data_IF_169288095881
#
_entry.id   IF_169288095881
#
_cell.length_a   1.000
_cell.length_b   1.000
_cell.length_c   1.000
_cell.angle_alpha   90.00
_cell.angle_beta   90.00
_cell.angle_gamma   90.00
#
_symmetry.space_group_name_H-M   'P 1'
#
loop_
_entity.id
_entity.type
_entity.pdbx_description
1 polymer ?
#
# COMPACT_ATOMS: atom_id res chain seq x y z
N UNK A 1 -57.86 63.48 -37.84
CA UNK A 1 -56.10 63.10 -37.82
C UNK A 1 -55.66 62.86 -35.63
N UNK A 2 -55.50 61.62 -35.63
CA UNK A 2 -54.86 61.60 -34.06
C UNK A 2 -53.62 60.47 -34.75
N UNK A 3 -52.54 60.58 -34.32
CA UNK A 3 -51.25 59.84 -34.92
C UNK A 3 -51.13 58.64 -33.66
N UNK A 4 -51.33 57.38 -34.20
CA UNK A 4 -50.76 55.98 -33.32
C UNK A 4 -48.72 56.63 -33.46
N UNK A 5 -48.23 56.85 -32.02
CA UNK A 5 -47.10 55.93 -32.27
C UNK A 5 -46.41 55.81 -30.65
N UNK A 6 -46.96 55.00 -29.73
CA UNK A 6 -46.20 54.34 -28.43
C UNK A 6 -46.06 53.05 -28.48
N UNK A 7 -45.49 52.12 -29.36
CA UNK A 7 -45.46 50.84 -29.02
C UNK A 7 -43.99 50.21 -29.07
N UNK A 8 -43.14 50.83 -29.88
CA UNK A 8 -41.55 50.57 -30.71
C UNK A 8 -40.94 50.80 -29.43
N UNK A 9 -40.80 51.29 -27.88
CA UNK A 9 -39.51 51.49 -27.41
C UNK A 9 -39.43 51.13 -26.15
N UNK A 10 -40.92 50.24 -25.81
CA UNK A 10 -40.85 49.35 -24.58
C UNK A 10 -40.09 47.81 -25.22
N UNK A 11 -39.93 47.38 -26.34
CA UNK A 11 -39.60 46.26 -26.85
C UNK A 11 -38.34 45.82 -26.88
N UNK A 12 -37.68 46.94 -27.69
CA UNK A 12 -36.41 47.17 -27.61
C UNK A 12 -35.35 47.17 -25.71
N UNK A 13 -36.22 47.82 -24.81
CA UNK A 13 -35.37 48.07 -23.64
C UNK A 13 -35.60 46.36 -22.92
N UNK A 14 -36.79 45.68 -23.29
CA UNK A 14 -36.34 44.01 -22.84
C UNK A 14 -35.34 43.63 -23.26
N UNK A 15 -34.96 43.37 -24.59
CA UNK A 15 -34.14 42.30 -25.18
C UNK A 15 -32.64 42.65 -24.38
N UNK A 16 -32.10 43.68 -23.99
CA UNK A 16 -30.91 43.51 -23.26
C UNK A 16 -30.85 42.96 -21.79
N UNK A 17 -32.07 43.18 -21.39
CA UNK A 17 -32.37 42.52 -19.99
C UNK A 17 -32.64 41.14 -20.04
N UNK A 18 -33.26 40.27 -21.29
CA UNK A 18 -33.17 39.34 -21.42
C UNK A 18 -32.34 38.57 -21.62
N UNK A 19 -31.09 39.06 -22.64
CA UNK A 19 -29.72 38.41 -22.93
C UNK A 19 -29.06 38.80 -21.50
N UNK A 20 -29.05 39.72 -20.56
CA UNK A 20 -27.85 39.57 -19.50
C UNK A 20 -28.14 38.40 -18.79
N UNK A 21 -29.38 38.47 -18.58
CA UNK A 21 -30.37 37.04 -17.35
C UNK A 21 -30.14 35.72 -18.45
N UNK A 22 -29.69 35.32 -19.53
CA UNK A 22 -29.30 34.37 -20.07
C UNK A 22 -27.67 33.97 -20.30
N UNK A 23 -27.30 35.18 -19.84
CA UNK A 23 -25.58 35.17 -20.03
C UNK A 23 -25.50 34.61 -18.34
N UNK A 24 -26.31 35.06 -17.61
CA UNK A 24 -25.99 34.76 -15.73
C UNK A 24 -26.03 33.37 -15.73
N UNK A 25 -27.28 33.27 -16.49
CA UNK A 25 -27.84 31.40 -16.03
C UNK A 25 -26.67 30.52 -16.99
N UNK A 26 -26.07 30.63 -18.00
CA UNK A 26 -25.58 29.62 -18.96
C UNK A 26 -23.80 29.69 -17.87
N UNK A 27 -23.86 30.66 -17.23
CA UNK A 27 -22.61 30.76 -15.73
C UNK A 27 -22.34 30.15 -14.77
N UNK A 28 -23.51 29.62 -14.33
CA UNK A 28 -24.23 29.37 -13.75
C UNK A 28 -23.61 27.35 -13.53
N UNK A 29 -23.98 26.78 -14.77
CA UNK A 29 -24.17 25.45 -15.60
C UNK A 29 -22.49 25.13 -15.54
N UNK A 30 -21.35 25.68 -15.34
CA UNK A 30 -20.18 25.47 -15.20
C UNK A 30 -19.31 25.62 -13.65
N UNK A 31 -20.08 24.66 -13.23
CA UNK A 31 -19.29 24.59 -11.65
C UNK A 31 -17.76 24.74 -12.19
N UNK A 32 -16.63 25.68 -11.31
CA UNK A 32 -15.58 26.40 -11.43
C UNK A 32 -14.52 25.18 -12.06
N UNK A 33 -14.11 24.90 -13.68
CA UNK A 33 -12.99 23.92 -14.11
C UNK A 33 -11.86 24.22 -13.23
N UNK A 34 -11.68 25.12 -12.50
CA UNK A 34 -10.80 25.37 -11.07
C UNK A 34 -11.05 24.41 -9.86
N UNK A 35 -11.96 24.16 -9.48
CA UNK A 35 -12.36 23.33 -8.60
C UNK A 35 -12.12 22.18 -9.06
N UNK A 36 -12.75 21.39 -10.10
CA UNK A 36 -12.51 20.11 -10.42
C UNK A 36 -11.38 19.71 -10.98
N UNK A 37 -10.46 21.22 -11.08
CA UNK A 37 -8.98 20.65 -11.76
C UNK A 37 -7.81 20.57 -10.46
N UNK A 38 -8.43 20.93 -9.59
CA UNK A 38 -8.09 21.37 -8.41
C UNK A 38 -8.21 20.28 -7.44
N UNK A 39 -8.89 19.83 -7.29
CA UNK A 39 -9.43 18.10 -6.87
C UNK A 39 -9.08 17.34 -7.46
N UNK A 40 -8.58 16.93 -9.40
CA UNK A 40 -7.78 16.01 -9.74
C UNK A 40 -6.47 16.18 -9.20
N UNK A 41 -5.89 17.35 -9.76
CA UNK A 41 -4.12 17.38 -8.87
C UNK A 41 -4.35 17.27 -7.54
N UNK A 42 -5.52 17.17 -6.56
CA UNK A 42 -5.04 16.91 -4.79
C UNK A 42 -5.17 15.77 -4.70
N UNK A 43 -5.74 15.23 -5.69
CA UNK A 43 -6.17 13.74 -5.39
C UNK A 43 -4.87 13.23 -6.24
N UNK A 44 -4.17 13.29 -6.69
CA UNK A 44 -3.17 12.67 -7.52
C UNK A 44 -2.06 12.85 -6.55
N UNK A 45 -1.84 14.56 -5.45
CA UNK A 45 -0.67 14.70 -5.23
C UNK A 45 -0.84 13.52 -3.39
N UNK A 46 -2.19 13.47 -3.23
CA UNK A 46 -2.53 12.79 -2.13
C UNK A 46 -2.12 11.33 -2.55
N UNK A 47 -2.11 10.49 -3.51
CA UNK A 47 -2.05 9.27 -3.95
C UNK A 47 -0.09 9.03 -3.61
N UNK A 48 0.13 9.91 -4.70
CA UNK A 48 1.53 9.95 -4.76
C UNK A 48 2.53 10.54 -3.18
N UNK A 49 1.79 11.36 -2.42
CA UNK A 49 2.24 11.33 -0.82
C UNK A 49 2.35 10.24 -0.06
N UNK A 50 1.44 9.28 -0.34
CA UNK A 50 1.01 8.59 0.34
C UNK A 50 1.81 6.97 -0.51
N UNK A 51 2.24 7.01 -1.33
CA UNK A 51 3.15 6.01 -1.74
C UNK A 51 4.57 6.35 -1.56
N UNK A 52 5.08 7.73 -1.53
CA UNK A 52 6.27 8.20 -1.04
C UNK A 52 6.41 8.00 0.47
N UNK A 53 5.83 8.40 1.30
CA UNK A 53 5.37 7.73 2.81
C UNK A 53 5.56 6.47 2.88
N UNK A 54 4.92 5.89 2.80
CA UNK A 54 4.80 3.88 2.62
C UNK A 54 6.64 3.94 2.22
N UNK A 55 7.05 4.48 0.90
CA UNK A 55 8.32 3.84 0.27
C UNK A 55 9.69 4.44 1.40
N UNK A 56 9.52 5.55 2.32
CA UNK A 56 10.30 6.36 2.96
C UNK A 56 10.29 5.44 4.02
N UNK A 57 9.41 5.03 4.76
CA UNK A 57 9.52 4.40 5.84
C UNK A 57 10.44 3.15 5.54
N UNK A 58 10.23 2.42 4.40
CA UNK A 58 10.90 1.11 4.21
C UNK A 58 12.27 1.31 4.11
N UNK A 59 12.60 2.86 3.31
CA UNK A 59 14.02 3.12 3.42
C UNK A 59 14.78 3.13 4.65
N UNK A 60 13.89 4.26 5.94
CA UNK A 60 14.28 4.59 7.32
C UNK A 60 14.36 2.81 7.36
N UNK A 61 13.83 1.89 7.40
CA UNK A 61 14.06 1.08 8.47
C UNK A 61 15.45 -0.05 7.32
N UNK A 62 15.89 0.06 6.30
CA UNK A 62 16.78 -0.39 5.44
C UNK A 62 17.75 0.10 6.26
N UNK A 63 18.14 1.66 6.55
CA UNK A 63 19.05 2.25 7.10
C UNK A 63 18.94 2.04 8.37
N UNK A 64 17.92 1.42 9.50
CA UNK A 64 18.21 1.56 10.90
C UNK A 64 17.26 2.72 11.64
N UNK A 65 16.65 2.93 10.93
CA UNK A 65 15.96 4.32 11.50
C UNK A 65 14.39 3.55 11.27
N UNK A 66 13.86 4.08 13.19
CA UNK A 66 12.44 3.96 12.51
C UNK A 66 11.50 4.50 11.97
N UNK A 67 10.40 3.64 11.60
CA UNK A 67 8.97 3.99 10.39
C UNK A 67 8.58 5.19 11.36
N UNK A 68 7.98 6.18 10.46
CA UNK A 68 7.00 7.55 11.31
C UNK A 68 5.71 7.75 10.18
N UNK A 69 4.54 7.79 11.02
CA UNK A 69 3.58 7.59 10.17
C UNK A 69 3.03 9.34 10.45
N UNK A 70 2.62 9.81 10.06
CA UNK A 70 1.81 11.61 9.92
C UNK A 70 0.57 11.33 9.19
N UNK A 71 -0.66 11.56 10.00
CA UNK A 71 -2.42 11.23 8.96
C UNK A 71 -1.69 13.00 9.10
N UNK A 72 -2.46 12.69 6.96
CA UNK A 72 -3.20 13.67 7.09
C UNK A 72 -4.60 14.14 7.27
N UNK A 73 -4.52 15.16 8.22
CA UNK A 73 -6.28 15.62 8.77
C UNK A 73 -7.09 16.52 7.57
N UNK A 74 -8.28 16.87 7.57
CA UNK A 74 -9.04 17.41 6.49
C UNK A 74 -7.63 18.68 6.13
N UNK A 75 -8.17 18.84 4.98
CA UNK A 75 -7.65 20.53 4.77
C UNK A 75 -9.01 21.25 4.49
N UNK A 76 -8.72 22.11 5.44
CA UNK A 76 -9.51 23.20 5.01
C UNK A 76 -9.22 24.47 3.97
N UNK A 77 -9.80 24.20 2.56
CA UNK A 77 -9.36 25.24 2.12
C UNK A 77 -10.06 26.66 2.17
N UNK A 78 -9.58 27.73 2.69
CA UNK A 78 -10.00 29.11 3.09
C UNK A 78 -9.19 29.63 1.93
N UNK A 79 -10.15 30.23 0.50
CA UNK A 79 -10.01 30.87 -0.26
C UNK A 79 -10.00 32.37 0.22
N UNK A 80 -8.94 33.03 0.92
CA UNK A 80 -8.83 34.65 1.33
C UNK A 80 -8.51 35.13 -0.03
N UNK A 81 -9.28 35.89 -1.16
CA UNK A 81 -8.88 37.26 -1.83
C UNK A 81 -8.21 38.04 -1.26
N UNK A 82 -6.65 38.28 -0.77
CA UNK A 82 -6.60 39.59 -0.13
C UNK A 82 -5.79 40.01 -1.43
N UNK A 83 -6.41 41.73 -2.21
CA UNK A 83 -5.72 42.14 -3.05
C UNK A 83 -4.75 43.13 -2.20
N UNK A 84 -3.76 42.79 -1.46
CA UNK A 84 -2.85 43.96 -0.94
C UNK A 84 -1.60 43.29 -1.27
N UNK A 85 -0.97 44.44 -1.86
CA UNK A 85 0.46 44.50 -2.52
C UNK A 85 1.65 44.48 -1.30
N UNK A 86 1.77 43.54 -0.47
CA UNK A 86 3.04 43.55 0.07
C UNK A 86 3.55 42.29 0.12
N UNK A 87 4.72 41.99 -0.37
CA UNK A 87 5.74 41.15 -0.39
C UNK A 87 6.25 40.47 0.18
N UNK A 88 5.79 39.93 1.05
CA UNK A 88 6.05 39.40 2.37
C UNK A 88 7.06 37.41 2.18
N UNK A 89 8.33 37.74 1.87
CA UNK A 89 9.14 36.62 1.26
C UNK A 89 9.22 35.62 3.23
N UNK A 90 8.32 34.46 3.08
CA UNK A 90 8.15 33.38 4.16
C UNK A 90 9.54 32.53 4.54
N UNK A 91 10.61 32.66 4.95
CA UNK A 91 11.64 31.49 5.28
C UNK A 91 10.72 30.60 5.55
N UNK A 92 10.55 29.30 4.96
CA UNK A 92 10.24 27.86 5.89
C UNK A 92 11.54 27.61 6.75
N UNK A 93 11.61 27.87 7.88
CA UNK A 93 12.94 27.36 8.79
C UNK A 93 12.48 25.75 8.88
N UNK A 94 13.80 25.39 8.50
CA UNK A 94 14.18 23.70 9.13
C UNK A 94 13.14 22.59 8.71
N UNK A 95 12.61 22.55 7.25
CA UNK A 95 12.34 21.43 7.21
C UNK A 95 13.61 20.17 6.83
N UNK A 96 13.48 19.06 7.57
CA UNK A 96 14.33 17.72 7.03
C UNK A 96 13.96 17.88 5.99
N UNK A 97 14.93 17.24 4.99
CA UNK A 97 14.74 16.76 3.32
C UNK A 97 14.16 15.63 3.64
N UNK A 98 12.67 15.66 3.08
CA UNK A 98 11.53 14.64 2.94
C UNK A 98 10.74 14.57 3.45
N UNK A 99 10.47 15.52 4.23
CA UNK A 99 9.01 16.15 4.95
C UNK A 99 8.24 16.24 4.34
N UNK A 100 6.79 15.55 5.13
CA UNK A 100 5.75 15.09 4.27
C UNK A 100 4.75 17.06 3.42
N UNK A 101 5.41 17.92 3.94
CA UNK A 101 4.68 19.20 3.43
C UNK A 101 5.63 19.41 2.17
N UNK A 102 6.75 19.28 2.05
CA UNK A 102 7.77 19.36 1.12
C UNK A 102 7.31 18.82 -0.22
N UNK A 103 7.10 17.19 0.22
CA UNK A 103 6.90 16.63 -0.76
C UNK A 103 5.21 16.84 -1.27
N UNK A 104 4.62 16.97 -0.41
CA UNK A 104 2.68 17.30 -1.17
C UNK A 104 3.02 18.77 -1.92
N UNK A 105 3.80 19.47 -1.80
CA UNK A 105 3.95 20.96 -2.13
C UNK A 105 5.12 20.71 -3.87
N UNK A 106 5.46 19.46 -3.90
CA UNK A 106 6.26 18.90 -4.78
C UNK A 106 5.14 18.56 -5.54
N UNK A 107 4.61 17.85 -5.29
CA UNK A 107 3.74 16.76 -5.75
C UNK A 107 2.49 17.78 -6.45
N UNK A 108 2.05 19.05 -6.11
CA UNK A 108 1.60 19.76 -6.66
C UNK A 108 2.23 21.20 -7.66
N UNK A 109 3.21 20.72 -7.91
CA UNK A 109 4.04 21.77 -9.11
C UNK A 109 4.19 22.69 -8.05
N UNK A 110 3.87 23.59 -6.74
CA UNK A 110 3.81 24.55 -6.56
C UNK A 110 5.37 24.71 -5.72
N UNK A 111 6.59 24.59 -6.78
CA UNK A 111 7.99 24.58 -6.36
C UNK A 111 8.42 26.26 -6.54
N UNK A 112 7.56 27.28 -7.06
CA UNK A 112 8.17 28.27 -7.10
C UNK A 112 6.51 29.42 -5.98
N UNK A 113 7.22 30.74 -5.63
CA UNK A 113 6.69 31.36 -4.55
C UNK A 113 5.32 31.92 -5.26
N UNK A 114 4.54 30.69 -4.93
CA UNK A 114 3.00 31.16 -5.42
C UNK A 114 2.55 31.61 -3.36
N UNK A 115 1.75 32.96 -4.27
CA UNK A 115 1.54 33.90 -2.73
C UNK A 115 0.18 32.70 -2.19
N UNK A 116 -0.53 31.91 -2.36
CA UNK A 116 -1.66 31.24 -2.27
C UNK A 116 -1.03 29.45 -1.94
N UNK A 117 -0.49 29.49 -0.53
CA UNK A 117 -0.52 27.95 -0.09
C UNK A 117 -1.67 27.62 0.69
N UNK A 118 -1.89 26.27 0.01
CA UNK A 118 -3.12 25.69 1.59
C UNK A 118 -2.91 25.53 2.25
N UNK A 119 -3.16 25.87 3.50
CA UNK A 119 -3.13 25.66 5.47
C UNK A 119 -3.08 24.12 5.67
N UNK A 120 -1.96 23.33 5.63
CA UNK A 120 -1.84 21.56 5.67
C UNK A 120 -2.21 21.88 7.32
N UNK A 121 -2.85 20.53 7.85
CA UNK A 121 -3.02 19.98 9.32
C UNK A 121 -2.10 18.90 8.86
N UNK A 122 -1.38 18.45 9.51
CA UNK A 122 -0.54 17.24 9.89
C UNK A 122 -0.53 16.88 11.52
N UNK A 123 -1.31 15.89 11.80
CA UNK A 123 -1.32 15.19 13.14
C UNK A 123 -0.12 14.29 12.82
N UNK A 124 0.68 14.12 13.58
CA UNK A 124 1.87 12.84 14.33
C UNK A 124 0.79 11.46 14.61
N UNK A 125 0.85 10.65 14.67
CA UNK A 125 0.18 8.70 14.80
C UNK A 125 1.06 9.00 16.14
N UNK A 126 0.76 9.55 17.17
CA UNK A 126 1.90 9.32 18.40
C UNK A 126 1.02 9.58 19.64
N UNK A 127 1.00 8.30 19.83
CA UNK A 127 0.67 8.17 21.56
C UNK A 127 0.35 6.70 22.46
N UNK A 128 -0.18 6.30 23.41
CA UNK A 128 -0.29 4.87 23.77
C UNK A 128 -1.57 4.36 22.99
N UNK A 129 -2.25 4.47 22.48
CA UNK A 129 -3.43 3.81 21.96
C UNK A 129 -2.55 3.65 20.41
N UNK A 130 -1.63 3.91 19.38
CA UNK A 130 -1.01 3.75 18.18
C UNK A 130 0.15 2.73 18.42
N UNK A 131 0.73 2.87 20.21
CA UNK A 131 1.92 1.74 20.38
C UNK A 131 1.08 0.42 20.41
N UNK A 132 -0.07 0.39 20.55
CA UNK A 132 -1.08 -0.57 20.98
C UNK A 132 -1.03 -1.63 20.09
N UNK A 133 -1.67 -0.33 19.22
CA UNK A 133 -2.42 -0.85 17.48
C UNK A 133 -1.15 -1.53 16.82
N UNK A 134 -0.38 -0.84 16.60
CA UNK A 134 0.65 -1.24 15.45
C UNK A 134 1.64 -2.47 16.07
N UNK A 135 1.68 -2.88 17.28
CA UNK A 135 2.12 -3.85 18.00
C UNK A 135 1.24 -4.91 18.06
N UNK A 136 -0.20 -5.14 17.56
CA UNK A 136 -1.13 -5.94 17.34
C UNK A 136 -1.07 -6.88 16.05
N UNK A 137 -1.04 -7.93 16.21
CA UNK A 137 -0.82 -9.17 14.83
C UNK A 137 -2.14 -8.35 14.08
N UNK A 138 -1.83 -8.59 12.88
CA UNK A 138 -2.62 -8.04 11.89
C UNK A 138 -3.81 -9.12 11.72
N UNK A 139 -5.30 -8.13 11.52
CA UNK A 139 -6.08 -9.38 12.03
C UNK A 139 -6.34 -10.45 10.76
N UNK A 140 -6.54 -11.51 10.90
CA UNK A 140 -6.64 -12.38 9.74
C UNK A 140 -7.34 -12.22 8.58
N UNK A 141 -8.96 -11.36 9.12
CA UNK A 141 -9.68 -11.04 8.15
C UNK A 141 -8.98 -10.14 6.93
N UNK A 142 -8.09 -9.58 7.55
CA UNK A 142 -7.34 -8.61 6.27
C UNK A 142 -6.84 -9.33 5.45
N UNK A 143 -6.08 -10.48 6.00
CA UNK A 143 -5.46 -11.60 4.64
C UNK A 143 -6.42 -12.45 4.28
N UNK A 144 -7.71 -12.42 4.46
CA UNK A 144 -8.81 -13.20 3.37
C UNK A 144 -9.63 -12.73 2.47
N UNK A 145 -9.53 -11.13 3.28
CA UNK A 145 -9.93 -9.91 2.31
C UNK A 145 -9.37 -9.54 1.22
N UNK A 146 -8.25 -9.31 1.37
CA UNK A 146 -6.83 -9.05 -0.03
C UNK A 146 -6.90 -10.59 -0.60
N UNK A 147 -7.12 -11.87 0.00
CA UNK A 147 -6.74 -12.95 -0.85
C UNK A 147 -7.99 -12.98 -1.81
N UNK A 148 -9.51 -12.38 -1.12
CA UNK A 148 -10.78 -12.38 -2.23
C UNK A 148 -10.59 -10.92 -3.54
N UNK A 149 -9.71 -10.18 -3.48
CA UNK A 149 -9.41 -9.43 -3.69
C UNK A 149 -8.58 -9.73 -5.16
N UNK A 150 -8.06 -10.83 -4.79
CA UNK A 150 -6.63 -11.26 -5.98
C UNK A 150 -5.35 -11.00 -5.71
N UNK A 151 -5.45 -10.47 -4.55
CA UNK A 151 -3.81 -10.67 -4.12
C UNK A 151 -3.23 -12.23 -4.35
N UNK A 152 -2.36 -12.17 -4.87
CA UNK A 152 -1.17 -13.46 -5.07
C UNK A 152 -1.18 -14.16 -3.28
N UNK A 153 -1.52 -15.54 -2.74
CA UNK A 153 -1.23 -15.72 -1.19
C UNK A 153 0.29 -15.85 -1.21
N UNK A 154 1.30 -16.04 -2.56
CA UNK A 154 2.97 -15.63 -2.18
C UNK A 154 2.79 -14.42 -2.02
N UNK A 155 2.34 -13.15 -1.98
CA UNK A 155 3.00 -11.89 -1.84
C UNK A 155 1.99 -11.94 -0.03
N UNK A 156 1.03 -12.13 0.01
CA UNK A 156 0.37 -12.05 1.41
C UNK A 156 0.92 -13.56 2.17
N UNK A 157 1.66 -14.23 1.83
CA UNK A 157 2.48 -15.23 3.41
C UNK A 157 3.78 -14.78 3.60
N UNK A 158 4.23 -14.23 2.36
CA UNK A 158 5.66 -13.63 2.67
C UNK A 158 5.64 -11.99 3.28
N UNK A 159 4.83 -11.59 3.02
CA UNK A 159 4.66 -10.00 3.77
C UNK A 159 4.02 -10.19 5.22
N UNK A 160 2.72 -10.97 5.19
CA UNK A 160 2.02 -11.05 6.63
C UNK A 160 2.28 -11.61 7.50
N UNK A 161 2.36 -13.53 7.18
CA UNK A 161 3.11 -14.50 7.88
C UNK A 161 4.05 -14.30 8.60
N UNK A 162 4.49 -14.36 10.10
CA UNK A 162 5.88 -14.65 10.51
C UNK A 162 6.22 -15.44 10.91
N UNK A 163 5.48 -16.58 11.10
CA UNK A 163 5.60 -18.16 11.15
C UNK A 163 4.22 -18.75 10.74
N UNK A 164 4.85 -20.43 10.56
CA UNK A 164 3.20 -20.78 10.23
C UNK A 164 3.44 -22.75 10.66
N UNK A 165 2.22 -23.02 11.32
CA UNK A 165 2.08 -24.24 11.54
C UNK A 165 1.68 -25.47 10.78
N UNK A 166 1.79 -25.81 9.77
CA UNK A 166 1.47 -27.04 8.73
C UNK A 166 1.50 -28.39 9.48
N UNK A 167 0.23 -28.63 9.78
CA UNK A 167 -0.35 -30.38 10.09
C UNK A 167 -0.85 -30.72 9.22
N UNK A 168 0.05 -31.85 9.01
CA UNK A 168 -0.03 -32.71 7.62
C UNK A 168 -1.65 -33.89 8.30
N UNK A 169 -1.76 -34.59 7.19
CA UNK A 169 -3.33 -34.96 7.34
C UNK A 169 -2.93 -36.39 8.08
N UNK A 170 -1.84 -36.74 8.67
CA UNK A 170 -1.90 -37.68 9.88
C UNK A 170 -1.50 -36.95 11.28
N UNK A 171 -1.82 -35.61 11.22
CA UNK A 171 -1.72 -34.68 12.58
C UNK A 171 -0.42 -34.28 13.26
N UNK A 172 0.88 -35.05 12.52
CA UNK A 172 2.24 -34.47 12.27
C UNK A 172 2.11 -33.01 12.41
N UNK A 173 2.70 -32.29 13.51
CA UNK A 173 3.33 -30.63 13.17
C UNK A 173 4.73 -30.53 12.64
N UNK A 174 4.51 -29.59 12.05
CA UNK A 174 6.08 -28.62 11.64
C UNK A 174 5.60 -27.49 11.81
N UNK A 175 6.91 -26.59 11.90
CA UNK A 175 6.92 -25.33 12.21
C UNK A 175 7.86 -24.77 11.16
N UNK A 176 7.19 -23.58 10.30
CA UNK A 176 8.09 -22.94 9.62
C UNK A 176 7.83 -21.36 9.69
N UNK A 177 9.44 -21.27 9.57
CA UNK A 177 9.19 -19.62 9.85
C UNK A 177 10.18 -18.71 8.40
N UNK A 178 8.62 -17.57 8.72
CA UNK A 178 9.27 -16.93 7.22
C UNK A 178 10.42 -15.94 7.02
N UNK A 179 11.80 -16.27 7.34
CA UNK A 179 12.93 -15.82 7.41
C UNK A 179 13.94 -16.68 6.77
N UNK A 180 15.10 -16.22 6.50
CA UNK A 180 16.10 -17.29 6.23
C UNK A 180 17.23 -16.93 7.52
N UNK A 181 17.04 -18.38 7.86
CA UNK A 181 18.10 -18.72 9.36
C UNK A 181 19.51 -19.92 8.75
N UNK A 182 20.72 -19.02 8.68
CA UNK A 182 21.47 -20.19 8.51
C UNK A 182 21.80 -21.55 9.09
N UNK A 183 21.08 -21.81 10.43
CA UNK A 183 21.50 -22.61 10.96
C UNK A 183 20.34 -24.24 10.85
N UNK A 184 19.50 -23.17 10.03
CA UNK A 184 18.11 -24.29 9.51
C UNK A 184 17.47 -23.17 7.84
N UNK A 185 18.70 -23.36 7.22
CA UNK A 185 18.30 -23.57 5.81
C UNK A 185 17.38 -23.79 5.10
N UNK A 186 16.76 -25.26 5.52
CA UNK A 186 16.15 -25.90 4.92
C UNK A 186 14.35 -25.40 5.06
N UNK A 187 14.53 -24.74 6.29
CA UNK A 187 12.96 -24.40 6.91
C UNK A 187 12.47 -23.44 5.95
N UNK A 188 13.49 -22.35 6.14
CA UNK A 188 12.87 -21.44 5.26
C UNK A 188 12.80 -21.78 3.62
N UNK A 189 13.43 -22.75 2.99
CA UNK A 189 13.13 -23.38 1.46
C UNK A 189 11.80 -24.21 1.60
N UNK A 190 11.53 -25.04 2.65
CA UNK A 190 9.82 -25.26 2.93
C UNK A 190 8.77 -24.53 3.21
N UNK A 191 9.11 -23.17 4.59
CA UNK A 191 8.32 -22.42 3.87
C UNK A 191 7.93 -21.87 2.39
N UNK A 192 8.93 -21.43 2.04
CA UNK A 192 8.62 -21.44 0.68
C UNK A 192 7.95 -21.89 -0.16
N UNK A 193 8.11 -23.30 -0.61
CA UNK A 193 7.76 -24.59 -1.48
C UNK A 193 6.21 -24.34 -0.74
N UNK A 194 5.69 -24.54 0.89
CA UNK A 194 4.75 -24.20 1.15
C UNK A 194 3.88 -23.03 0.29
N UNK A 195 4.41 -21.56 0.80
CA UNK A 195 3.80 -20.70 -0.09
C UNK A 195 3.04 -20.98 -1.67
N UNK A 196 4.35 -21.24 -2.12
CA UNK A 196 4.00 -22.01 -3.38
C UNK A 196 2.64 -22.71 -3.68
N UNK A 197 2.66 -24.19 -2.80
CA UNK A 197 1.77 -24.72 -2.90
C UNK A 197 0.38 -24.13 -2.34
N UNK A 198 0.04 -23.11 -1.46
CA UNK A 198 -1.17 -22.04 -1.26
C UNK A 198 -1.28 -21.32 -2.09
N UNK A 199 -0.06 -20.39 -3.08
CA UNK A 199 -0.08 -19.83 -4.17
C UNK A 199 -1.12 -20.97 -5.55
N UNK A 200 -0.75 -22.26 -5.53
CA UNK A 200 -1.01 -23.10 -7.12
C UNK A 200 -2.66 -23.37 -6.80
N UNK A 201 -3.07 -23.97 -5.17
CA UNK A 201 -4.18 -24.25 -4.47
C UNK A 201 -5.15 -22.75 -4.80
N UNK A 202 -4.74 -21.11 -4.36
CA UNK A 202 -6.04 -20.49 -4.81
C UNK A 202 -5.59 -20.27 -6.39
N UNK A 203 -5.18 -20.40 -6.89
CA UNK A 203 -5.60 -20.07 -8.68
C UNK A 203 -6.03 -21.82 -9.07
N UNK A 204 -6.35 -22.76 -8.50
CA UNK A 204 -7.04 -23.86 -8.88
C UNK A 204 -8.44 -23.65 -7.78
N UNK A 205 -8.50 -22.37 -7.01
CA UNK A 205 -9.64 -22.01 -6.59
C UNK A 205 -10.40 -23.29 -5.40
N UNK A 206 -9.04 -24.13 -4.86
CA UNK A 206 -9.19 -25.30 -3.82
C UNK A 206 -8.71 -24.28 -2.34
N UNK A 207 -8.19 -23.22 -2.26
CA UNK A 207 -7.97 -22.90 -0.67
C UNK A 207 -8.73 -22.14 -0.20
N UNK A 208 -8.83 -22.45 1.07
CA UNK A 208 -9.75 -22.16 2.58
C UNK A 208 -9.16 -21.21 3.39
N UNK A 209 -9.67 -20.13 3.20
CA UNK A 209 -9.38 -19.40 4.55
C UNK A 209 -10.21 -19.33 5.61
N UNK A 210 -9.76 -19.58 6.70
CA UNK A 210 -11.07 -19.09 8.13
C UNK A 210 -9.97 -18.72 8.94
N UNK A 211 -10.41 -18.94 10.23
CA UNK A 211 -9.89 -18.08 11.71
C UNK A 211 -10.29 -19.49 12.62
N UNK A 212 -9.44 -19.49 13.70
CA UNK A 212 -9.71 -20.18 14.49
C UNK A 212 -10.84 -20.04 15.69
N UNK A 213 -11.62 -20.51 16.46
CA UNK A 213 -12.66 -19.88 17.51
C UNK A 213 -12.49 -18.68 17.61
N UNK A 214 -11.42 -18.36 18.54
CA UNK A 214 -11.15 -16.87 18.94
C UNK A 214 -10.80 -15.80 17.66
N UNK A 215 -10.75 -16.18 16.72
CA UNK A 215 -10.79 -15.32 15.54
C UNK A 215 -9.13 -14.46 15.41
N UNK A 216 -8.49 -14.69 16.21
CA UNK A 216 -6.77 -14.66 16.27
C UNK A 216 -5.98 -14.81 15.54
N UNK A 217 -6.22 -16.64 14.82
CA UNK A 217 -5.36 -16.95 14.18
C UNK A 217 -6.07 -17.17 12.90
N UNK A 218 -5.10 -17.27 11.94
CA UNK A 218 -5.44 -17.58 10.31
C UNK A 218 -5.40 -18.74 10.18
N UNK A 219 -6.34 -19.64 9.93
CA UNK A 219 -6.42 -20.51 9.81
C UNK A 219 -6.44 -21.12 8.20
N UNK A 220 -5.51 -21.90 7.20
CA UNK A 220 -5.63 -22.09 5.64
C UNK A 220 -5.85 -23.74 5.66
N UNK A 221 -6.79 -23.73 4.70
CA UNK A 221 -7.15 -25.07 4.71
C UNK A 221 -7.16 -25.49 2.87
N UNK A 222 -7.68 -26.71 2.69
CA UNK A 222 -7.82 -26.72 1.21
C UNK A 222 -9.05 -27.90 0.90
N UNK A 223 -10.03 -27.58 -0.47
CA UNK A 223 -11.25 -28.92 -0.25
C UNK A 223 -10.69 -29.74 -0.97
N UNK A 224 -11.80 -30.51 -1.64
CA UNK A 224 -11.67 -31.52 -2.45
C UNK A 224 -10.83 -31.75 -3.77
N UNK A 225 -11.21 -30.53 -4.13
CA UNK A 225 -9.76 -30.62 -5.34
C UNK A 225 -8.68 -30.21 -4.85
N UNK A 226 -7.69 -30.03 -3.96
CA UNK A 226 -6.88 -29.94 -3.49
C UNK A 226 -5.78 -31.29 -4.07
N UNK A 227 -6.62 -32.36 -3.91
CA UNK A 227 -5.81 -33.66 -3.78
C UNK A 227 -5.22 -33.64 -5.47
N UNK A 228 -5.53 -33.53 -6.57
CA UNK A 228 -5.13 -33.31 -7.85
C UNK A 228 -4.11 -32.33 -8.60
N UNK A 229 -4.68 -31.56 -7.46
CA UNK A 229 -3.88 -30.02 -7.83
C UNK A 229 -2.35 -30.04 -7.34
N UNK A 230 -2.15 -31.12 -6.02
CA UNK A 230 -1.06 -31.21 -5.08
C UNK A 230 -0.51 -32.19 -5.85
N UNK A 231 -0.85 -33.09 -6.08
CA UNK A 231 -0.40 -34.42 -7.41
C UNK A 231 0.53 -33.73 -8.13
N UNK A 232 -0.35 -32.54 -8.83
CA UNK A 232 0.52 -32.20 -10.32
C UNK A 232 1.76 -31.44 -10.02
N UNK A 233 1.60 -30.40 -8.49
CA UNK A 233 2.90 -29.66 -7.90
C UNK A 233 3.64 -30.43 -7.35
N UNK A 234 3.72 -31.46 -6.75
CA UNK A 234 4.73 -32.86 -6.45
C UNK A 234 5.55 -33.60 -7.68
N UNK A 235 5.01 -33.33 -8.96
CA UNK A 235 6.02 -33.15 -9.91
C UNK A 235 7.04 -32.56 -11.25
N UNK A 236 6.66 -30.90 -10.84
CA UNK A 236 7.54 -30.03 -10.89
C UNK A 236 8.51 -29.54 -10.12
N UNK A 237 9.63 -29.33 -10.77
CA UNK A 237 10.99 -28.95 -9.98
C UNK A 237 10.88 -28.11 -8.88
N UNK A 238 11.60 -28.28 -8.17
CA UNK A 238 11.76 -27.29 -7.02
C UNK A 238 10.46 -27.50 -6.30
N UNK A 239 9.48 -28.04 -6.62
CA UNK A 239 8.25 -27.80 -5.90
C UNK A 239 8.19 -29.22 -5.04
N UNK A 240 8.75 -30.17 -4.96
CA UNK A 240 8.76 -31.02 -3.62
C UNK A 240 9.00 -30.26 -2.74
N UNK A 241 7.64 -30.91 -1.88
CA UNK A 241 8.27 -30.13 -0.61
C UNK A 241 9.49 -31.23 0.07
N UNK A 242 10.47 -30.30 0.57
CA UNK A 242 11.46 -31.44 0.86
C UNK A 242 11.56 -31.27 2.95
N UNK A 243 10.33 -31.37 3.27
CA UNK A 243 9.94 -30.95 4.84
C UNK A 243 10.79 -32.43 5.70
N UNK A 244 12.10 -31.57 5.67
CA UNK A 244 12.81 -32.32 6.02
C UNK A 244 12.04 -33.18 7.89
N UNK A 245 11.39 -32.16 8.71
CA UNK A 245 10.61 -32.90 9.91
C UNK A 245 9.24 -33.55 9.43
N UNK A 246 8.98 -33.71 7.95
CA UNK A 246 7.54 -34.42 7.80
C UNK A 246 8.06 -35.91 6.73
N UNK A 247 9.65 -36.23 7.07
CA UNK A 247 10.12 -36.79 5.94
C UNK A 247 10.07 -37.05 4.72
N UNK A 248 10.30 -35.72 3.87
CA UNK A 248 10.20 -35.83 2.66
C UNK A 248 9.12 -36.33 2.11
N UNK A 249 7.64 -36.27 2.67
CA UNK A 249 6.53 -36.68 2.11
C UNK A 249 6.05 -35.36 1.46
N UNK A 250 5.24 -35.78 -0.10
CA UNK A 250 4.71 -34.39 -0.69
C UNK A 250 3.46 -34.08 0.16
N UNK A 251 3.27 -32.41 -0.09
CA UNK A 251 1.89 -32.24 0.73
C UNK A 251 1.08 -32.92 0.04
N UNK A 252 -0.12 -33.49 0.87
CA UNK A 252 -1.42 -34.16 0.38
C UNK A 252 -2.41 -33.40 1.24
N UNK A 253 -3.80 -33.62 0.25
CA UNK A 253 -5.42 -33.07 0.86
C UNK A 253 -5.14 -33.65 2.45
N UNK A 254 -6.20 -32.55 3.39
CA UNK A 254 -6.36 -33.04 4.22
C UNK A 254 -5.56 -32.08 5.58
N UNK A 255 -4.16 -31.36 4.88
CA UNK A 255 -3.64 -30.31 5.66
C UNK A 255 -4.32 -29.08 6.22
N UNK A 256 -4.10 -28.61 7.32
CA UNK A 256 -4.32 -27.23 7.96
C UNK A 256 -2.67 -26.36 7.99
N UNK A 257 -2.87 -25.20 7.82
CA UNK A 257 -1.71 -24.32 8.12
C UNK A 257 -2.53 -23.05 9.11
N UNK A 258 -1.59 -23.03 10.16
CA UNK A 258 -2.14 -22.53 11.10
C UNK A 258 -1.39 -20.66 11.32
N UNK A 259 -0.99 -19.86 10.83
CA UNK A 259 -0.37 -18.82 10.16
C UNK A 259 -0.48 -18.09 11.27
N UNK A 260 0.74 -17.60 11.86
CA UNK A 260 1.02 -16.96 12.73
C UNK A 260 1.37 -14.92 12.17
N UNK A 261 0.21 -14.58 12.17
CA UNK A 261 0.64 -13.07 11.33
C UNK A 261 1.33 -11.83 12.19
N UNK A 262 2.20 -11.40 11.21
CA UNK A 262 3.21 -10.11 11.53
C UNK A 262 2.40 -9.35 12.31
N UNK A 263 2.87 -8.42 13.14
CA UNK A 263 2.15 -7.07 13.11
C UNK A 263 2.56 -6.07 11.95
N UNK A 264 1.97 -4.80 12.27
CA UNK A 264 2.14 -3.76 11.09
C UNK A 264 3.80 -3.60 10.81
N UNK A 265 4.15 -3.26 12.04
CA UNK A 265 5.80 -2.76 11.67
C UNK A 265 6.43 -4.39 11.87
N UNK A 266 6.04 -5.21 12.09
CA UNK A 266 6.78 -6.36 11.18
C UNK A 266 6.56 -6.59 9.86
N UNK A 267 5.29 -6.13 9.28
CA UNK A 267 5.10 -6.49 8.03
C UNK A 267 5.92 -5.37 7.43
N UNK A 268 6.61 -4.07 7.33
CA UNK A 268 7.43 -3.21 7.15
C UNK A 268 8.90 -3.90 7.23
N UNK A 269 9.66 -4.16 8.33
CA UNK A 269 10.52 -4.85 8.41
C UNK A 269 10.54 -6.09 7.60
N UNK A 270 10.19 -7.02 6.87
CA UNK A 270 9.94 -7.80 6.15
C UNK A 270 10.09 -7.25 4.89
N UNK A 271 9.08 -6.19 4.63
CA UNK A 271 9.10 -6.07 2.90
C UNK A 271 10.37 -4.96 2.69
N UNK A 272 10.50 -4.01 4.05
CA UNK A 272 12.34 -3.62 3.53
C UNK A 272 13.32 -3.97 3.36
N UNK A 273 13.22 -5.96 3.83
CA UNK A 273 14.63 -6.20 3.86
C UNK A 273 14.41 -7.29 2.93
N UNK A 274 13.18 -8.12 2.19
CA UNK A 274 12.76 -9.10 1.07
C UNK A 274 13.46 -8.87 0.12
N UNK A 275 13.94 -8.11 -0.58
CA UNK A 275 14.95 -8.05 -1.82
C UNK A 275 16.23 -8.50 -1.61
N UNK A 276 16.80 -7.88 -0.68
CA UNK A 276 18.28 -7.95 -0.10
C UNK A 276 18.39 -9.46 0.56
N UNK A 277 17.06 -9.96 1.04
CA UNK A 277 17.31 -11.26 1.47
C UNK A 277 17.18 -12.51 0.58
N UNK A 278 16.58 -11.93 -0.22
CA UNK A 278 16.39 -12.90 -1.78
C UNK A 278 17.86 -12.79 -2.41
N UNK A 279 18.46 -12.02 -2.33
CA UNK A 279 19.92 -11.62 -2.95
C UNK A 279 20.99 -12.61 -1.98
N UNK A 280 20.55 -12.21 -0.95
CA UNK A 280 21.60 -13.05 0.19
C UNK A 280 21.52 -14.56 0.28
N UNK A 281 20.56 -15.21 -0.29
CA UNK A 281 20.42 -16.88 -0.12
C UNK A 281 21.32 -17.41 -0.89
N UNK A 282 21.45 -18.64 -0.38
CA UNK A 282 22.64 -19.63 -0.58
C UNK A 282 22.10 -19.75 -2.30
N UNK A 283 22.89 -20.04 -3.81
CA UNK A 283 22.49 -20.72 -4.65
C UNK A 283 21.99 -22.03 -4.76
N UNK A 284 23.00 -23.01 -3.93
CA UNK A 284 22.21 -24.37 -4.01
C UNK A 284 20.76 -23.99 -3.53
N UNK A 285 20.28 -23.13 -2.34
CA UNK A 285 18.69 -23.06 -1.93
C UNK A 285 18.09 -22.44 -2.89
N UNK A 286 18.54 -21.39 -3.37
CA UNK A 286 17.98 -20.58 -4.68
C UNK A 286 17.52 -21.39 -5.42
N UNK A 287 18.59 -22.43 -6.10
CA UNK A 287 18.06 -23.26 -7.23
C UNK A 287 17.31 -24.56 -6.98
N UNK A 288 17.21 -24.98 -5.78
CA UNK A 288 16.01 -26.15 -5.63
C UNK A 288 14.93 -25.19 -5.22
N UNK A 289 14.72 -24.18 -5.61
CA UNK A 289 13.01 -23.24 -4.75
C UNK A 289 12.23 -23.47 -6.39
N UNK A 290 10.94 -23.33 -6.11
CA UNK A 290 10.02 -23.09 -7.36
C UNK A 290 10.55 -21.60 -7.97
N UNK A 291 10.75 -21.70 -9.37
CA UNK A 291 11.06 -20.58 -10.15
C UNK A 291 10.13 -18.84 -9.31
N UNK A 292 8.65 -19.35 -9.39
CA UNK A 292 7.94 -18.40 -8.40
C UNK A 292 8.39 -17.80 -7.28
N UNK A 293 9.27 -18.43 -6.35
CA UNK A 293 9.58 -18.55 -4.86
C UNK A 293 11.58 -17.99 -4.91
N UNK A 294 11.77 -17.80 -6.06
CA UNK A 294 13.35 -17.37 -6.02
C UNK A 294 13.63 -16.09 -6.05
N UNK A 295 12.31 -15.10 -6.45
CA UNK A 295 12.84 -13.72 -6.37
C UNK A 295 12.24 -12.97 -5.03
N UNK A 296 12.43 -11.82 -4.68
CA UNK A 296 11.46 -11.34 -3.59
C UNK A 296 9.88 -10.96 -4.04
N UNK A 297 9.04 -10.76 -3.18
CA UNK A 297 8.10 -10.20 -3.45
C UNK A 297 8.29 -9.09 -3.25
N UNK A 298 8.90 -7.95 -2.81
CA UNK A 298 9.18 -6.23 -2.80
C UNK A 298 10.45 -6.12 -3.01
N UNK A 299 11.21 -5.12 -4.11
CA UNK A 299 12.30 -4.64 -4.17
C UNK A 299 12.11 -3.40 -3.67
N UNK A 300 12.99 -2.83 -3.18
CA UNK A 300 12.88 -1.19 -2.84
C UNK A 300 13.99 -0.36 -3.58
N UNK A 301 15.00 -1.28 -3.42
CA UNK A 301 16.47 -0.69 -4.19
C UNK A 301 16.37 -0.85 -5.87
N UNK A 302 16.84 0.33 -6.51
CA UNK A 302 16.99 0.49 -7.67
C UNK A 302 17.82 -0.50 -8.61
N UNK A 303 17.58 -1.17 -9.68
CA UNK A 303 18.15 -1.92 -10.13
C UNK A 303 18.24 -1.97 -11.47
N UNK A 304 19.04 -2.48 -12.40
CA UNK A 304 19.39 -2.27 -13.94
C UNK A 304 18.17 -2.81 -15.00
N UNK A 305 17.70 -3.55 -14.23
CA UNK A 305 16.66 -4.54 -14.62
C UNK A 305 15.03 -4.27 -14.36
N UNK A 306 14.53 -3.38 -13.82
CA UNK A 306 13.89 -2.48 -13.17
C UNK A 306 13.52 -1.73 -14.19
N UNK A 307 13.05 -1.89 -15.26
CA UNK A 307 12.29 -1.30 -16.18
C UNK A 307 10.99 -0.25 -16.88
N UNK A 308 10.44 -0.78 -15.93
CA UNK A 308 8.53 -0.20 -15.47
C UNK A 308 8.63 1.03 -14.97
N UNK A 309 7.57 2.05 -15.12
CA UNK A 309 8.16 2.87 -14.75
C UNK A 309 7.76 3.48 -13.39
N UNK A 310 8.66 3.97 -12.65
CA UNK A 310 8.51 3.73 -10.94
C UNK A 310 7.15 4.02 -10.57
N UNK A 311 6.65 3.40 -9.68
CA UNK A 311 5.08 3.67 -8.92
C UNK A 311 5.55 4.59 -7.99
N UNK A 312 7.17 4.52 -7.58
CA UNK A 312 7.24 5.17 -6.22
C UNK A 312 8.71 5.58 -6.10
N UNK A 313 8.98 6.83 -5.28
CA UNK A 313 10.52 7.15 -5.50
C UNK A 313 10.66 7.90 -5.01
N UNK A 314 11.66 7.55 -3.89
CA UNK A 314 12.57 8.87 -2.55
C UNK A 314 14.52 8.41 -2.54
N UNK A 315 14.34 9.76 -2.28
CA UNK A 315 16.01 9.57 -1.81
C UNK A 315 15.69 9.86 -0.20
N UNK A 316 16.26 9.21 0.02
CA UNK A 316 17.03 8.44 1.59
C UNK A 316 18.73 8.29 1.74
N UNK A 317 19.32 9.01 2.92
CA UNK A 317 20.61 8.46 3.40
C UNK A 317 21.39 8.52 2.14
N UNK A 318 21.78 9.72 1.46
CA UNK A 318 22.07 9.27 0.17
C UNK A 318 21.92 8.21 -0.81
N UNK A 319 21.06 7.24 -1.13
CA UNK A 319 20.45 6.70 -1.39
C UNK A 319 19.07 6.59 -2.52
N UNK A 320 19.12 6.64 -3.54
CA UNK A 320 17.56 6.02 -4.24
C UNK A 320 16.78 5.14 -3.93
N UNK A 321 15.80 5.59 -3.11
CA UNK A 321 14.72 4.06 -3.28
C UNK A 321 13.86 4.47 -4.18
N UNK A 322 13.36 2.99 -5.11
CA UNK A 322 11.92 3.14 -5.77
C UNK A 322 11.43 1.76 -5.86
N UNK A 323 10.12 2.15 -5.92
CA UNK A 323 9.17 0.73 -6.61
C UNK A 323 9.16 0.88 -8.32
N UNK A 324 9.42 -0.07 -9.11
CA UNK A 324 9.55 -0.71 -9.93
C UNK A 324 9.43 -2.07 -10.17
N UNK A 325 9.37 -2.34 -11.80
CA UNK A 325 8.80 -3.76 -11.56
C UNK A 325 10.10 -4.08 -13.02
N UNK A 326 10.22 -5.36 -13.18
CA UNK A 326 11.01 -5.94 -14.42
C UNK A 326 9.79 -5.96 -15.79
N UNK A 327 10.20 -5.67 -16.85
CA UNK A 327 9.46 -5.53 -18.13
C UNK A 327 8.25 -6.58 -18.28
N UNK A 328 7.27 -6.06 -18.00
CA UNK A 328 5.86 -6.97 -18.23
C UNK A 328 5.21 -7.81 -17.02
N UNK A 329 6.06 -7.57 -15.80
CA UNK A 329 6.02 -7.62 -14.54
C UNK A 329 5.32 -6.69 -13.83
N UNK A 330 4.38 -7.20 -12.95
CA UNK A 330 3.64 -6.11 -11.73
C UNK A 330 4.21 -6.46 -10.31
N UNK A 331 4.79 -7.65 -10.25
CA UNK A 331 5.01 -8.53 -8.73
C UNK A 331 5.52 -7.17 -7.84
N UNK A 332 6.41 -6.61 -7.76
CA UNK A 332 6.73 -5.57 -6.45
C UNK A 332 5.81 -4.71 -6.70
N UNK A 333 5.16 -3.72 -7.31
CA UNK A 333 3.93 -2.77 -7.39
C UNK A 333 2.98 -3.79 -6.67
N UNK A 334 2.45 -4.40 -7.16
CA UNK A 334 1.26 -5.10 -6.77
C UNK A 334 1.54 -5.96 -5.08
N UNK A 335 2.51 -6.00 -4.75
CA UNK A 335 3.20 -6.27 -3.30
C UNK A 335 3.23 -4.91 -2.48
N UNK A 336 3.70 -3.66 -3.56
CA UNK A 336 3.72 -2.52 -2.57
C UNK A 336 2.11 -1.84 -2.11
N UNK A 337 0.83 -2.13 -3.22
CA UNK A 337 -0.20 -2.02 -3.17
C UNK A 337 -0.93 -2.59 -2.04
N UNK A 338 -0.41 -4.14 -1.83
CA UNK A 338 -0.86 -4.62 -0.31
C UNK A 338 -0.62 -3.87 0.79
N UNK A 339 0.72 -4.22 0.48
CA UNK A 339 1.16 -3.50 2.29
C UNK A 339 0.45 -1.90 2.65
N UNK A 340 -0.05 -0.91 1.51
CA UNK A 340 -0.96 0.24 1.65
C UNK A 340 -2.28 -0.28 2.05
N UNK A 341 -2.59 -1.28 1.74
CA UNK A 341 -3.77 -1.81 1.75
C UNK A 341 -4.17 -2.66 3.12
N UNK A 342 -3.18 -2.95 3.75
CA UNK A 342 -2.77 -4.13 5.00
C UNK A 342 -2.41 -2.54 6.16
N UNK A 343 -1.60 -1.10 5.68
CA UNK A 343 -1.69 0.32 6.54
C UNK A 343 -2.93 0.45 6.44
N UNK A 344 -4.09 1.08 5.62
CA UNK A 344 -5.40 1.40 5.45
C UNK A 344 -6.24 0.94 6.73
N UNK A 345 -6.51 -0.35 6.43
CA UNK A 345 -7.36 -1.12 7.52
C UNK A 345 -6.73 -0.72 9.18
N UNK A 346 -5.44 -1.00 9.36
CA UNK A 346 -5.03 -0.70 10.40
C UNK A 346 -4.97 0.61 10.76
N UNK A 347 -5.57 1.94 10.15
CA UNK A 347 -6.11 3.29 10.40
C UNK A 347 -7.16 3.07 10.80
N UNK A 348 -8.42 2.44 9.96
CA UNK A 348 -9.41 2.60 9.87
C UNK A 348 -10.49 2.43 11.43
N UNK A 349 -10.12 2.87 12.59
CA UNK A 349 -10.74 2.72 13.57
C UNK A 349 -10.55 4.52 14.21
N UNK A 350 -11.26 5.34 13.77
CA UNK A 350 -11.04 6.98 14.01
C UNK A 350 -11.49 7.07 15.46
N UNK A 351 -12.59 5.89 15.79
CA UNK A 351 -13.27 6.50 17.55
C UNK A 351 -12.10 5.93 18.58
N UNK A 352 -10.82 5.23 18.21
CA UNK A 352 -10.24 5.11 18.70
C UNK A 352 -8.73 5.91 19.04
N UNK A 353 -8.42 6.85 17.86
CA UNK A 353 -7.45 7.68 18.08
C UNK A 353 -7.64 8.74 19.00
N UNK A 354 -6.20 9.25 19.77
CA UNK A 354 -6.39 10.10 20.46
C UNK A 354 -6.54 11.35 19.64
N UNK A 355 -7.04 12.27 19.83
CA UNK A 355 -7.26 13.84 19.28
C UNK A 355 -6.25 14.44 19.33
N UNK A 356 -5.14 14.33 18.52
CA UNK A 356 -3.71 15.17 18.79
C UNK A 356 -3.72 16.21 18.51
N UNK A 357 -3.38 17.19 18.96
CA UNK A 357 -3.27 18.88 18.48
C UNK A 357 -3.09 18.86 17.48
N UNK A 358 -3.84 19.56 16.51
CA UNK A 358 -3.57 20.18 15.18
C UNK A 358 -1.90 20.96 15.35
N UNK A 359 -1.10 20.38 14.58
CA UNK A 359 -0.14 21.66 14.16
C UNK A 359 -0.54 21.66 13.01
N UNK A 360 -0.78 23.28 13.16
CA UNK A 360 -0.99 24.42 11.86
C UNK A 360 0.58 24.92 11.90
N UNK A 361 1.45 24.51 10.38
CA UNK A 361 2.20 24.90 9.53
C UNK A 361 1.48 25.78 8.59
N UNK A 362 1.76 27.15 8.54
CA UNK A 362 1.74 28.52 7.36
C UNK A 362 2.35 28.25 6.54
#
# INVERSE_FOLDING_TARGET
>A
MSARTSSRTALRRLLPLSVATATLLLAGCSGPAALRSGYVDYSHAQAQVGNQQTLLNLARIRNGHPPYFLQMGAITASYSFTRGTNGSASHTLGTMPGALPEMFTRALGLSGSATEAPMFNFAPLSGPGFSAVIMKPIDPRTFSGLAMQGFSATALMRMLADEVTLTNASGQKTVLRNGFDAQDSDNYGDFLRLVEALQTLQYARALVTGTDAGGTTLRITADDRAGAVLQRLATRDGAKAQFKTLGNQALAGGFSVDVKLRTFVGTLYAMAYDGAGADALPAALRESLPEGQRDAVLRIEAASDLTEPEAASVDYAGRKYVISDKAGSLRYRTTFQGLQFVFAQTELNPGQLPQASVIQMR
#
